data_IF_629777938063
#
_entry.id   IF_629777938063
#
_cell.length_a   1.000
_cell.length_b   1.000
_cell.length_c   1.000
_cell.angle_alpha   90.00
_cell.angle_beta   90.00
_cell.angle_gamma   90.00
#
_symmetry.space_group_name_H-M   'P 1'
#
loop_
_entity.id
_entity.type
_entity.pdbx_description
1 polymer ?
#
# COMPACT_ATOMS: atom_id res chain seq x y z
N UNK A 1 -20.92 -8.99 -1.16
CA UNK A 1 -19.28 -8.80 -0.39
C UNK A 1 -19.30 -9.79 0.76
N UNK A 2 -20.49 -9.95 1.73
CA UNK A 2 -20.12 -11.26 2.57
C UNK A 2 -19.61 -12.78 1.97
N UNK A 3 -20.09 -12.87 1.30
CA UNK A 3 -19.88 -13.99 0.00
C UNK A 3 -18.29 -13.90 -0.32
N UNK A 4 -17.83 -12.82 -0.80
CA UNK A 4 -16.24 -12.35 -1.41
C UNK A 4 -15.07 -12.79 -0.33
N UNK A 5 -15.29 -12.77 0.57
CA UNK A 5 -14.58 -12.29 2.06
C UNK A 5 -14.66 -13.90 2.30
N UNK A 6 -15.27 -14.28 2.42
CA UNK A 6 -15.77 -15.45 2.85
C UNK A 6 -15.33 -16.47 2.01
N UNK A 7 -15.09 -16.27 0.57
CA UNK A 7 -14.15 -17.09 -0.53
C UNK A 7 -12.99 -16.72 -0.70
N UNK A 8 -12.51 -15.30 -0.09
CA UNK A 8 -11.08 -15.08 0.22
C UNK A 8 -10.14 -15.99 0.67
N UNK A 9 -11.14 -16.39 2.17
CA UNK A 9 -10.60 -16.72 3.49
C UNK A 9 -10.75 -18.32 3.40
N UNK A 10 -11.97 -18.66 2.59
CA UNK A 10 -11.85 -20.27 2.01
C UNK A 10 -11.09 -20.63 1.28
N UNK A 11 -10.38 -19.68 0.30
CA UNK A 11 -9.32 -20.01 -0.63
C UNK A 11 -7.83 -20.15 -0.02
N UNK A 12 -7.88 -19.52 1.28
CA UNK A 12 -6.56 -19.93 1.96
C UNK A 12 -6.68 -20.69 3.04
N UNK A 13 -7.83 -21.37 3.58
CA UNK A 13 -8.05 -22.77 3.65
C UNK A 13 -7.97 -24.27 3.28
N UNK A 14 -8.65 -23.74 2.10
CA UNK A 14 -8.46 -24.66 0.94
C UNK A 14 -6.89 -25.39 0.08
N UNK A 15 -5.93 -24.50 0.27
CA UNK A 15 -4.89 -24.51 0.11
C UNK A 15 -3.49 -24.43 1.20
N UNK A 16 -3.74 -25.61 2.21
CA UNK A 16 -2.69 -25.49 3.49
C UNK A 16 -1.72 -26.10 2.65
N UNK A 17 -0.16 -25.29 2.75
CA UNK A 17 1.33 -25.74 2.64
C UNK A 17 1.41 -26.99 3.15
N UNK A 18 1.90 -27.99 2.00
CA UNK A 18 1.88 -29.69 2.59
C UNK A 18 2.96 -29.18 3.80
N UNK A 19 2.69 -29.43 5.16
CA UNK A 19 3.91 -30.08 5.93
C UNK A 19 3.23 -30.70 7.22
N UNK A 20 3.47 -32.15 6.61
CA UNK A 20 3.54 -33.12 7.97
C UNK A 20 2.38 -33.41 8.87
N UNK A 21 1.30 -33.40 8.43
CA UNK A 21 -0.17 -33.76 9.08
C UNK A 21 -0.39 -32.82 10.63
N UNK A 22 0.83 -31.93 10.43
CA UNK A 22 -0.01 -30.84 12.01
C UNK A 22 -0.99 -30.32 10.96
N UNK A 23 -2.51 -30.54 11.97
CA UNK A 23 -3.75 -29.11 11.82
C UNK A 23 -3.57 -28.17 12.75
N UNK A 24 -3.30 -26.90 11.80
CA UNK A 24 -3.00 -25.83 12.95
C UNK A 24 -4.11 -25.31 12.52
N UNK A 25 -4.47 -24.49 14.20
CA UNK A 25 -6.03 -23.56 13.83
C UNK A 25 -5.34 -22.69 13.57
N UNK A 26 -6.59 -21.37 12.54
CA UNK A 26 -6.38 -20.47 12.62
C UNK A 26 -5.65 -19.28 13.11
N UNK A 27 -5.76 -19.27 14.28
CA UNK A 27 -5.24 -18.76 15.97
C UNK A 27 -3.73 -19.45 16.12
N UNK A 28 -3.81 -20.27 15.50
CA UNK A 28 -2.15 -20.57 15.55
C UNK A 28 -0.95 -20.39 14.34
N UNK A 29 -2.20 -20.55 13.41
CA UNK A 29 -1.25 -19.89 11.82
C UNK A 29 -0.91 -18.12 12.13
N UNK A 30 -1.83 -17.53 12.55
CA UNK A 30 -1.58 -15.90 12.71
C UNK A 30 -0.20 -16.08 14.05
N UNK A 31 0.22 -16.67 14.53
CA UNK A 31 0.90 -17.01 16.08
C UNK A 31 2.33 -17.04 15.54
N UNK A 32 2.22 -18.03 14.50
CA UNK A 32 3.39 -18.56 13.67
C UNK A 32 3.89 -17.65 12.52
N UNK A 33 3.05 -17.32 11.95
CA UNK A 33 3.22 -16.06 10.89
C UNK A 33 3.92 -14.66 11.81
N UNK A 34 3.58 -14.12 12.69
CA UNK A 34 4.30 -13.47 14.05
C UNK A 34 5.58 -13.10 14.30
N UNK A 35 5.39 -14.96 14.19
CA UNK A 35 7.07 -15.77 14.77
C UNK A 35 8.24 -15.48 13.84
N UNK A 36 7.39 -15.87 12.57
CA UNK A 36 8.23 -15.54 11.49
C UNK A 36 8.66 -14.42 10.98
N UNK A 37 8.20 -13.12 11.23
CA UNK A 37 8.61 -11.79 11.29
C UNK A 37 9.23 -11.01 12.65
N UNK A 38 9.39 -12.00 13.27
CA UNK A 38 10.44 -11.45 14.96
C UNK A 38 11.40 -11.83 15.11
N UNK A 39 11.85 -13.36 13.72
CA UNK A 39 13.00 -13.94 13.70
C UNK A 39 14.59 -12.92 12.42
N UNK A 40 13.66 -12.01 12.03
CA UNK A 40 14.66 -11.08 11.81
C UNK A 40 15.07 -9.67 11.68
N UNK A 41 15.12 -9.48 13.01
CA UNK A 41 15.86 -8.75 13.78
C UNK A 41 17.64 -8.89 13.24
N UNK A 42 18.19 -7.57 12.63
CA UNK A 42 19.70 -8.03 12.37
C UNK A 42 20.42 -7.75 13.53
N UNK A 43 21.11 -8.59 13.81
CA UNK A 43 21.63 -8.56 14.98
C UNK A 43 22.75 -7.29 14.87
N UNK A 44 23.11 -6.72 15.91
CA UNK A 44 24.15 -5.40 15.88
C UNK A 44 25.39 -6.09 15.72
N UNK A 45 26.27 -5.73 14.72
CA UNK A 45 27.36 -6.32 14.19
C UNK A 45 28.15 -4.94 15.96
N UNK A 46 29.03 -6.12 16.42
CA UNK A 46 29.90 -5.44 17.11
C UNK A 46 31.13 -4.18 16.84
N UNK A 47 31.01 -3.63 17.15
CA UNK A 47 32.19 -2.51 17.09
C UNK A 47 33.50 -3.26 17.77
N UNK A 48 33.97 -3.77 17.27
CA UNK A 48 35.62 -3.73 17.81
C UNK A 48 36.10 -2.30 18.52
N UNK A 49 36.13 -1.90 19.49
CA UNK A 49 36.70 -0.36 20.00
C UNK A 49 38.61 -0.79 19.42
N UNK A 50 38.67 0.25 18.59
CA UNK A 50 41.17 0.71 18.78
C UNK A 50 39.95 1.76 19.20
N UNK A 51 41.30 1.90 20.09
CA UNK A 51 41.42 3.39 20.88
C UNK A 51 42.49 4.17 19.83
N UNK A 52 42.72 6.02 19.71
CA UNK A 52 43.07 6.47 20.09
C UNK A 52 43.30 7.18 18.57
N UNK A 53 42.86 8.48 18.05
CA UNK A 53 43.44 9.66 18.53
C UNK A 53 42.77 11.02 19.36
N UNK A 54 43.53 11.31 19.90
CA UNK A 54 43.29 12.69 20.01
C UNK A 54 43.54 14.20 18.80
N UNK A 55 42.05 14.62 18.57
CA UNK A 55 42.11 15.90 18.05
C UNK A 55 41.33 16.67 18.55
N UNK A 56 41.76 17.92 18.71
CA UNK A 56 40.97 19.34 19.48
C UNK A 56 39.58 19.90 18.62
N UNK A 57 38.78 19.95 19.33
CA UNK A 57 37.66 20.15 19.04
C UNK A 57 37.68 21.74 19.33
N UNK A 58 38.14 22.83 18.53
CA UNK A 58 37.68 24.23 18.89
C UNK A 58 36.39 24.48 18.92
N UNK A 59 35.86 24.93 20.36
CA UNK A 59 34.41 25.83 20.59
C UNK A 59 34.39 26.79 19.59
N UNK A 60 33.37 26.99 19.17
CA UNK A 60 32.82 27.95 17.99
C UNK A 60 31.42 28.47 18.95
N UNK A 61 31.66 29.64 19.73
CA UNK A 61 30.19 30.02 20.08
C UNK A 61 29.17 30.42 18.95
N UNK A 62 28.01 30.05 18.78
CA UNK A 62 26.63 30.80 17.89
C UNK A 62 26.59 32.42 18.50
N UNK A 63 26.90 32.93 17.66
CA UNK A 63 26.57 34.76 18.09
C UNK A 63 25.11 34.48 17.67
N UNK A 64 24.32 34.81 18.45
CA UNK A 64 22.53 34.83 18.46
C UNK A 64 22.17 36.24 18.29
N UNK A 65 21.88 36.17 16.65
CA UNK A 65 21.29 37.46 16.13
C UNK A 65 20.21 37.01 16.38
N UNK A 66 19.23 38.32 17.10
CA UNK A 66 18.33 38.30 17.20
C UNK A 66 17.90 39.12 16.28
N UNK A 67 16.73 38.07 15.32
CA UNK A 67 15.66 38.79 14.45
C UNK A 67 14.16 39.21 14.95
N UNK A 68 14.04 39.85 15.22
CA UNK A 68 12.54 40.37 15.75
C UNK A 68 11.83 39.90 14.24
N UNK A 69 10.70 39.45 14.30
CA UNK A 69 9.78 38.59 13.31
C UNK A 69 9.32 37.72 13.41
N UNK A 70 8.10 37.56 14.73
CA UNK A 70 7.49 36.20 14.72
C UNK A 70 5.98 36.82 13.36
N UNK A 71 6.40 35.49 12.41
CA UNK A 71 5.12 35.56 11.89
C UNK A 71 4.05 35.25 12.51
N UNK A 72 2.52 36.02 12.95
CA UNK A 72 1.73 35.99 13.56
C UNK A 72 0.81 34.60 13.06
N UNK A 73 0.52 33.70 13.67
CA UNK A 73 -0.39 32.53 13.38
C UNK A 73 -1.28 33.69 13.04
N UNK A 74 -2.30 33.06 11.73
CA UNK A 74 -3.39 33.25 11.37
C UNK A 74 -4.73 33.13 12.45
N UNK A 75 -5.21 34.12 12.64
CA UNK A 75 -5.91 34.23 13.68
C UNK A 75 -7.20 32.61 13.46
N UNK A 76 -7.14 32.29 14.78
CA UNK A 76 -8.42 31.35 14.19
C UNK A 76 -9.61 31.95 13.86
N UNK A 77 -10.14 30.48 13.20
CA UNK A 77 -11.34 31.19 12.78
C UNK A 77 -12.42 31.58 12.98
N UNK A 78 -12.22 32.76 13.62
CA UNK A 78 -13.56 33.45 13.91
C UNK A 78 -14.03 34.65 12.95
N UNK A 79 -14.51 34.01 11.67
CA UNK A 79 -15.77 34.34 11.02
C UNK A 79 -16.68 33.40 10.72
N UNK A 80 -17.99 34.13 10.50
CA UNK A 80 -19.02 33.20 10.59
C UNK A 80 -18.95 32.30 8.95
N UNK A 81 -17.96 31.35 8.89
CA UNK A 81 -17.92 30.60 7.95
C UNK A 81 -19.65 29.74 7.68
N UNK A 82 -20.46 30.40 6.69
CA UNK A 82 -21.58 29.68 6.55
C UNK A 82 -21.56 28.02 6.39
N UNK A 83 -21.69 27.44 7.43
CA UNK A 83 -21.78 26.22 7.72
C UNK A 83 -22.97 26.31 6.48
N UNK A 84 -22.57 25.02 6.30
CA UNK A 84 -23.35 24.04 5.38
C UNK A 84 -24.76 23.58 5.49
N UNK A 85 -25.76 24.66 5.95
CA UNK A 85 -27.18 23.98 6.35
C UNK A 85 -27.95 23.04 5.90
N UNK A 86 -27.19 22.40 4.76
CA UNK A 86 -27.87 21.84 3.98
C UNK A 86 -28.03 20.22 4.43
N UNK A 87 -29.18 19.44 3.95
CA UNK A 87 -29.49 17.98 4.94
C UNK A 87 -27.55 17.08 4.47
N UNK A 88 -26.99 16.22 5.06
CA UNK A 88 -26.17 15.95 4.91
C UNK A 88 -26.27 14.68 3.71
N UNK A 89 -25.29 14.56 2.94
CA UNK A 89 -25.00 13.77 1.47
C UNK A 89 -25.93 12.49 1.76
N UNK A 90 -26.68 11.84 0.90
CA UNK A 90 -27.23 10.38 1.57
C UNK A 90 -26.35 9.45 2.01
N UNK A 91 -25.12 9.45 1.65
CA UNK A 91 -24.07 8.58 1.36
C UNK A 91 -23.51 8.88 3.02
N UNK A 92 -23.39 10.10 3.23
CA UNK A 92 -22.88 10.29 4.57
C UNK A 92 -23.84 10.18 5.78
N UNK A 93 -24.78 10.09 5.35
CA UNK A 93 -25.97 9.18 5.83
C UNK A 93 -26.23 7.99 6.58
N UNK A 94 -26.17 7.24 5.43
CA UNK A 94 -25.67 6.01 5.16
C UNK A 94 -24.62 5.49 6.10
N UNK A 95 -23.13 6.06 5.54
CA UNK A 95 -21.86 5.81 6.02
C UNK A 95 -22.08 5.77 7.76
N UNK A 96 -22.59 6.78 8.69
CA UNK A 96 -22.85 7.16 9.70
C UNK A 96 -23.86 6.01 10.30
N UNK A 97 -25.12 5.73 9.90
CA UNK A 97 -25.52 4.95 9.60
C UNK A 97 -24.89 3.31 10.33
N UNK A 98 -24.64 3.15 9.23
CA UNK A 98 -23.98 1.62 8.63
C UNK A 98 -22.35 1.32 9.77
N UNK A 99 -21.79 2.58 9.64
CA UNK A 99 -20.46 2.36 10.05
C UNK A 99 -20.10 2.87 11.12
N UNK A 100 -20.56 3.81 11.60
CA UNK A 100 -20.30 4.75 13.05
C UNK A 100 -21.31 4.22 14.37
N UNK A 101 -22.82 4.46 13.83
CA UNK A 101 -23.51 4.61 14.75
C UNK A 101 -23.40 2.78 15.40
N UNK A 102 -23.01 2.06 14.97
CA UNK A 102 -22.62 0.89 15.91
C UNK A 102 -21.43 0.94 16.98
N UNK A 103 -21.09 2.32 16.77
CA UNK A 103 -19.97 1.89 17.68
C UNK A 103 -19.79 3.55 18.15
N UNK A 104 -21.21 3.99 18.47
CA UNK A 104 -21.05 5.41 18.96
C UNK A 104 -20.89 5.60 20.23
N UNK A 105 -20.99 4.30 21.23
CA UNK A 105 -20.84 4.53 22.97
C UNK A 105 -19.63 4.25 22.90
N UNK A 106 -18.52 3.73 22.35
CA UNK A 106 -17.08 3.58 22.18
C UNK A 106 -16.41 4.37 22.19
N UNK A 107 -16.71 5.40 20.79
CA UNK A 107 -16.63 6.55 20.47
C UNK A 107 -16.53 7.76 21.38
N UNK A 108 -17.68 7.97 22.03
CA UNK A 108 -18.10 8.80 23.23
C UNK A 108 -17.39 8.62 24.02
N UNK A 109 -17.23 7.46 24.79
CA UNK A 109 -16.22 7.16 26.05
C UNK A 109 -15.11 7.74 25.91
N UNK A 110 -14.54 7.53 24.52
CA UNK A 110 -12.96 7.86 24.10
C UNK A 110 -12.81 9.00 23.56
N UNK A 111 -13.76 10.09 23.79
CA UNK A 111 -13.81 11.49 23.35
C UNK A 111 -13.54 11.39 21.69
N UNK A 112 -13.65 10.61 20.92
CA UNK A 112 -13.56 10.39 19.45
C UNK A 112 -14.33 10.65 18.88
N UNK A 113 -15.88 10.98 19.01
CA UNK A 113 -17.28 11.00 18.34
C UNK A 113 -17.18 12.26 17.54
N UNK A 114 -16.86 13.87 18.19
CA UNK A 114 -17.16 14.53 17.83
C UNK A 114 -15.47 14.96 17.13
N UNK A 115 -14.16 13.99 17.07
CA UNK A 115 -13.93 14.45 16.08
C UNK A 115 -13.93 13.57 14.70
N UNK A 116 -14.77 12.14 14.66
CA UNK A 116 -15.45 11.58 13.46
C UNK A 116 -16.35 12.60 12.53
N UNK A 117 -17.20 13.04 14.00
CA UNK A 117 -18.14 13.64 12.50
C UNK A 117 -17.39 15.39 11.97
N UNK A 118 -16.53 15.89 12.79
CA UNK A 118 -15.61 17.14 12.04
C UNK A 118 -15.31 16.33 11.25
N UNK A 119 -14.55 15.46 10.91
CA UNK A 119 -14.10 14.63 9.41
C UNK A 119 -15.06 14.43 8.57
N UNK A 120 -16.34 13.70 9.18
CA UNK A 120 -16.88 13.72 7.84
C UNK A 120 -17.66 14.88 7.36
N UNK A 121 -18.05 16.14 8.37
CA UNK A 121 -17.95 17.46 8.01
C UNK A 121 -17.71 17.98 7.14
N UNK A 122 -15.87 17.78 7.11
CA UNK A 122 -14.97 18.35 5.95
C UNK A 122 -15.03 17.66 4.80
N UNK A 123 -15.17 16.09 4.59
CA UNK A 123 -15.42 15.25 3.75
C UNK A 123 -16.84 15.61 3.07
N UNK A 124 -17.55 16.09 3.49
CA UNK A 124 -18.80 16.60 2.84
C UNK A 124 -19.01 17.66 2.31
N UNK A 125 -18.43 18.84 2.98
CA UNK A 125 -18.01 20.70 2.43
C UNK A 125 -17.27 19.81 1.34
N UNK A 126 -15.92 19.42 1.53
CA UNK A 126 -14.79 19.91 1.01
C UNK A 126 -14.77 18.43 -0.03
N UNK A 127 -14.95 17.17 0.68
CA UNK A 127 -14.21 15.72 0.02
C UNK A 127 -15.01 15.62 -1.60
N UNK A 128 -15.88 16.18 -1.92
CA UNK A 128 -16.18 16.38 -3.55
C UNK A 128 -15.02 16.23 -4.63
N UNK A 129 -13.74 16.61 -4.02
CA UNK A 129 -12.55 16.50 -5.15
C UNK A 129 -12.47 15.07 -5.70
N UNK A 130 -11.62 15.05 -6.87
CA UNK A 130 -11.43 13.79 -6.96
C UNK A 130 -10.42 12.53 -5.59
N UNK A 131 -10.50 11.33 -5.43
CA UNK A 131 -9.42 10.64 -4.54
C UNK A 131 -8.31 10.27 -4.75
N UNK A 132 -8.00 10.40 -6.05
CA UNK A 132 -6.76 10.31 -6.61
C UNK A 132 -6.16 11.75 -7.07
N UNK A 133 -5.33 12.23 -7.58
CA UNK A 133 -4.50 13.48 -7.75
C UNK A 133 -3.69 13.19 -9.17
N UNK A 134 -4.10 13.77 -10.32
CA UNK A 134 -3.50 12.96 -11.36
C UNK A 134 -1.92 14.14 -11.61
N UNK A 135 -0.97 13.74 -11.51
CA UNK A 135 0.35 14.53 -11.92
C UNK A 135 0.50 14.33 -13.32
N UNK A 136 0.77 15.43 -14.10
CA UNK A 136 0.98 15.51 -15.19
C UNK A 136 0.10 15.34 -16.61
N UNK A 137 0.39 15.13 -18.27
CA UNK A 137 -0.39 14.68 -18.71
C UNK A 137 1.09 13.63 -19.41
N UNK A 138 2.17 13.40 -19.01
CA UNK A 138 3.06 12.38 -19.54
C UNK A 138 3.15 11.14 -19.25
N UNK A 139 1.82 10.38 -19.03
CA UNK A 139 2.00 9.12 -19.03
C UNK A 139 1.31 8.44 -20.38
N UNK A 140 2.74 8.37 -21.14
CA UNK A 140 2.09 7.74 -22.36
C UNK A 140 2.16 6.64 -22.88
N UNK A 141 1.37 5.84 -22.20
CA UNK A 141 0.66 4.49 -21.72
C UNK A 141 -0.68 4.77 -22.16
N UNK A 142 -1.29 5.23 -23.13
CA UNK A 142 -3.03 5.05 -23.70
C UNK A 142 -3.87 3.77 -22.40
N UNK A 143 -3.30 2.92 -21.80
CA UNK A 143 -4.01 2.17 -20.97
C UNK A 143 -4.03 1.87 -19.37
N UNK A 144 -2.73 2.11 -19.14
CA UNK A 144 -2.72 2.73 -17.96
C UNK A 144 -3.96 4.26 -17.39
N UNK A 145 -4.55 4.73 -18.38
CA UNK A 145 -5.23 5.81 -18.57
C UNK A 145 -6.77 5.15 -17.89
N UNK A 146 -6.89 3.92 -18.10
CA UNK A 146 -8.12 3.36 -17.97
C UNK A 146 -8.67 3.65 -16.45
N UNK A 147 -7.75 3.02 -15.35
CA UNK A 147 -8.13 3.30 -13.98
C UNK A 147 -7.67 4.58 -12.97
N UNK A 148 -6.75 5.12 -14.01
CA UNK A 148 -6.74 6.48 -13.39
C UNK A 148 -7.80 7.49 -13.83
N UNK A 149 -8.21 7.33 -15.05
CA UNK A 149 -9.56 7.72 -15.25
C UNK A 149 -10.80 7.42 -14.55
N UNK A 150 -11.21 5.85 -14.14
CA UNK A 150 -11.87 4.68 -13.38
C UNK A 150 -11.95 5.96 -11.95
N UNK A 151 -10.61 5.96 -11.07
CA UNK A 151 -10.37 5.91 -10.22
C UNK A 151 -10.73 8.28 -9.81
N UNK A 152 -10.11 8.77 -11.07
CA UNK A 152 -10.51 10.25 -10.97
C UNK A 152 -12.02 10.30 -10.59
N UNK A 153 -12.83 9.91 -11.18
CA UNK A 153 -14.53 9.49 -10.84
C UNK A 153 -15.11 9.54 -9.87
N UNK A 154 -14.26 8.50 -8.20
CA UNK A 154 -14.30 8.80 -7.54
C UNK A 154 -14.37 9.77 -6.62
N UNK A 155 -15.19 10.75 -5.99
CA UNK A 155 -14.95 11.58 -4.82
C UNK A 155 -13.83 10.81 -3.65
N UNK A 156 -13.28 11.83 -3.28
CA UNK A 156 -12.48 11.33 -1.58
C UNK A 156 -13.46 11.20 -0.85
N UNK A 157 -14.83 11.73 -0.41
CA UNK A 157 -15.16 11.57 0.34
C UNK A 157 -15.61 10.09 0.54
N UNK A 158 -16.16 9.63 -0.68
CA UNK A 158 -16.75 8.04 -0.81
C UNK A 158 -15.57 6.96 -0.59
N UNK A 159 -14.35 7.68 -1.30
CA UNK A 159 -13.38 6.69 -1.49
C UNK A 159 -12.75 6.33 0.75
N UNK A 160 -12.70 7.34 1.03
CA UNK A 160 -12.95 7.56 2.35
C UNK A 160 -13.49 6.82 3.20
N UNK A 161 -14.96 7.00 3.11
CA UNK A 161 -16.15 5.90 3.67
C UNK A 161 -15.98 4.59 3.12
N UNK A 162 -15.57 4.34 1.94
CA UNK A 162 -15.57 2.89 1.77
C UNK A 162 -13.84 2.10 2.47
N UNK A 163 -12.81 3.14 2.82
CA UNK A 163 -11.75 2.73 3.43
C UNK A 163 -11.93 2.57 4.81
N UNK A 164 -13.10 3.44 5.31
CA UNK A 164 -12.79 3.34 6.79
C UNK A 164 -14.47 1.91 7.37
N UNK A 165 -14.72 1.62 6.01
CA UNK A 165 -15.88 0.34 6.33
C UNK A 165 -15.32 -0.59 5.88
N UNK A 166 -14.35 -0.80 5.16
CA UNK A 166 -13.50 -2.04 5.19
C UNK A 166 -12.56 -2.24 6.20
N UNK A 167 -11.81 -1.04 6.86
CA UNK A 167 -10.83 -1.45 7.97
C UNK A 167 -11.89 -1.58 8.83
N UNK A 168 -12.82 -1.23 9.73
CA UNK A 168 -13.59 -1.86 10.50
C UNK A 168 -13.80 -3.47 10.30
N UNK A 169 -14.18 -4.09 9.09
CA UNK A 169 -14.44 -5.08 8.33
C UNK A 169 -13.31 -5.82 9.02
N UNK A 170 -12.47 -5.78 8.40
CA UNK A 170 -11.05 -6.03 8.75
C UNK A 170 -10.47 -6.06 9.85
N UNK A 171 -10.42 -4.85 10.54
CA UNK A 171 -10.39 -5.24 12.78
C UNK A 171 -11.10 -5.70 13.21
N UNK A 172 -12.44 -5.92 12.62
CA UNK A 172 -13.26 -7.52 13.54
C UNK A 172 -12.77 -8.66 12.58
N UNK A 173 -12.05 -9.30 11.79
CA UNK A 173 -11.80 -9.95 11.50
C UNK A 173 -10.36 -10.55 11.98
N UNK A 174 -9.60 -9.28 12.30
CA UNK A 174 -7.86 -9.50 12.96
C UNK A 174 -7.72 -9.72 14.35
N UNK A 175 -8.80 -8.78 15.18
CA UNK A 175 -8.14 -9.09 16.82
C UNK A 175 -9.46 -9.62 17.06
N UNK A 176 -9.34 -9.95 18.06
CA UNK A 176 -10.83 -10.53 18.88
C UNK A 176 -10.94 -9.84 19.92
N UNK A 177 -10.31 -8.79 20.58
CA UNK A 177 -10.78 -7.38 21.27
C UNK A 177 -10.51 -6.28 20.08
N UNK A 178 -11.24 -6.25 19.38
CA UNK A 178 -11.37 -5.69 18.15
C UNK A 178 -12.18 -4.00 18.91
N UNK A 179 -12.85 -4.03 20.09
CA UNK A 179 -13.92 -3.22 20.17
C UNK A 179 -13.06 -1.55 20.35
N UNK A 180 -12.34 -1.33 21.42
CA UNK A 180 -11.24 -0.63 21.76
C UNK A 180 -10.47 0.32 20.38
N UNK A 181 -10.13 -0.37 19.60
CA UNK A 181 -9.33 0.32 18.36
C UNK A 181 -10.25 0.84 17.50
N UNK A 182 -11.42 0.67 17.24
CA UNK A 182 -12.84 0.92 16.32
C UNK A 182 -12.47 2.83 16.33
N UNK A 183 -12.01 2.99 17.25
CA UNK A 183 -12.14 5.08 17.18
C UNK A 183 -10.48 5.34 16.62
N UNK A 184 -9.55 4.58 16.70
CA UNK A 184 -8.45 4.81 16.22
C UNK A 184 -8.29 4.82 14.68
N UNK A 185 -9.15 3.40 14.79
CA UNK A 185 -9.10 2.96 12.50
C UNK A 185 -9.92 4.04 12.53
N UNK A 186 -11.27 4.33 12.84
CA UNK A 186 -12.15 5.32 12.26
C UNK A 186 -11.64 6.47 12.16
N UNK A 187 -10.73 6.99 13.05
CA UNK A 187 -10.25 8.92 13.10
C UNK A 187 -8.84 7.98 11.72
N UNK A 188 -8.17 7.13 11.59
CA UNK A 188 -7.64 7.19 10.94
C UNK A 188 -7.60 7.16 9.12
N UNK A 189 -8.41 5.72 8.94
CA UNK A 189 -9.04 5.95 7.64
C UNK A 189 -10.49 6.50 7.28
N UNK A 190 -10.97 7.53 7.68
CA UNK A 190 -11.66 8.94 7.65
C UNK A 190 -10.27 9.82 6.82
N UNK A 191 -9.30 10.03 7.86
CA UNK A 191 -8.58 11.13 7.84
C UNK A 191 -7.20 10.69 7.08
N UNK A 192 -6.75 9.74 6.56
CA UNK A 192 -5.58 9.45 5.72
C UNK A 192 -5.56 10.07 4.41
N UNK A 193 -6.48 10.67 3.70
CA UNK A 193 -6.34 10.96 2.75
C UNK A 193 -6.63 12.60 2.39
N UNK A 194 -7.76 12.83 3.65
CA UNK A 194 -8.03 14.65 3.59
C UNK A 194 -7.26 15.54 3.61
N UNK A 195 -5.55 15.23 3.12
CA UNK A 195 -4.53 16.16 2.83
C UNK A 195 -4.88 16.55 1.17
N UNK A 196 -5.26 15.14 0.74
CA UNK A 196 -5.25 15.89 -1.08
C UNK A 196 -6.54 16.63 -0.88
N UNK A 197 -7.40 17.67 -0.23
CA UNK A 197 -8.19 18.64 -0.31
C UNK A 197 -7.60 19.63 -0.63
N UNK A 198 -8.32 20.31 -1.89
CA UNK A 198 -7.26 21.77 -2.25
C UNK A 198 -7.10 22.51 -1.35
N UNK A 199 -8.45 22.72 -0.56
CA UNK A 199 -8.55 24.18 0.47
C UNK A 199 -7.34 23.96 1.33
N UNK A 200 -7.01 22.71 2.25
CA UNK A 200 -6.07 21.92 3.17
C UNK A 200 -4.48 22.42 2.54
N UNK A 201 -4.19 22.93 1.77
CA UNK A 201 -2.68 22.50 0.78
C UNK A 201 -2.28 23.93 1.10
N UNK A 202 -3.00 24.75 1.07
CA UNK A 202 -2.59 26.63 1.04
C UNK A 202 -2.28 27.26 -0.09
N UNK A 203 -2.83 26.63 -1.32
CA UNK A 203 -2.18 26.75 -2.48
C UNK A 203 -0.77 25.63 -3.14
N UNK A 204 -0.24 25.50 -2.00
CA UNK A 204 0.95 24.66 -2.46
C UNK A 204 0.33 23.65 -3.35
N UNK A 205 1.36 22.71 -4.43
CA UNK A 205 1.11 22.02 -5.27
C UNK A 205 1.19 20.55 -5.11
N UNK A 206 0.04 19.81 -4.72
CA UNK A 206 -0.14 18.18 -5.03
C UNK A 206 0.89 17.68 -4.62
N UNK A 207 1.68 16.99 -3.53
CA UNK A 207 2.92 15.84 -3.30
C UNK A 207 2.25 14.82 -2.59
N UNK A 208 2.91 13.81 -3.45
CA UNK A 208 2.60 12.54 -2.62
C UNK A 208 2.58 12.08 -1.61
N UNK A 209 4.38 13.09 -1.12
CA UNK A 209 4.97 12.91 0.03
C UNK A 209 4.41 13.93 1.30
N UNK A 210 3.72 14.65 0.94
CA UNK A 210 3.23 15.76 1.62
C UNK A 210 1.52 15.47 2.48
N UNK A 211 0.22 14.84 1.25
CA UNK A 211 -0.87 14.85 1.66
C UNK A 211 -0.92 13.93 2.54
N UNK A 212 -0.09 12.92 3.05
CA UNK A 212 -0.26 12.04 4.77
C UNK A 212 -0.33 13.33 6.15
N UNK A 213 1.56 13.88 5.71
CA UNK A 213 1.45 15.30 6.92
C UNK A 213 0.48 15.93 6.69
N UNK A 214 0.02 16.69 5.64
CA UNK A 214 -1.19 17.88 5.91
C UNK A 214 -2.17 17.01 6.15
N UNK A 215 -2.55 16.04 5.79
CA UNK A 215 -4.12 15.02 6.70
C UNK A 215 -3.67 14.81 8.42
N UNK A 216 -2.59 14.19 8.92
CA UNK A 216 -2.26 14.40 9.82
C UNK A 216 -2.53 15.42 11.12
N UNK A 217 -1.70 16.62 10.25
CA UNK A 217 -1.46 17.73 10.80
C UNK A 217 -3.09 18.70 11.28
N UNK A 218 -4.22 18.29 10.39
CA UNK A 218 -5.36 18.66 10.16
C UNK A 218 -6.21 17.98 11.54
N UNK A 219 -6.23 16.67 11.05
CA UNK A 219 -6.66 16.34 12.25
C UNK A 219 -6.10 16.51 13.83
N UNK A 220 -4.89 16.65 13.80
CA UNK A 220 -4.43 16.86 14.77
C UNK A 220 -4.88 18.53 15.47
N UNK A 221 -5.05 19.36 14.30
CA UNK A 221 -5.70 21.03 14.75
C UNK A 221 -7.03 20.64 14.87
N UNK A 222 -8.47 19.70 14.38
CA UNK A 222 -9.16 19.40 14.66
C UNK A 222 -10.17 18.64 15.83
N UNK A 223 -8.75 18.74 16.78
CA UNK A 223 -9.07 18.11 17.98
C UNK A 223 -8.85 19.03 19.45
N UNK A 224 -9.51 19.42 19.72
CA UNK A 224 -9.72 20.00 21.28
C UNK A 224 -9.13 19.92 22.61
N UNK A 225 -9.10 18.19 22.49
CA UNK A 225 -8.61 18.05 23.51
C UNK A 225 -7.33 17.25 23.65
N UNK A 226 -7.08 17.12 24.82
CA UNK A 226 -5.81 16.79 25.34
C UNK A 226 -5.40 15.71 24.18
N UNK A 227 -4.00 15.50 24.35
CA UNK A 227 -3.78 14.37 23.18
C UNK A 227 -4.04 12.87 23.99
N UNK A 228 -4.62 12.01 22.93
CA UNK A 228 -4.73 10.63 24.22
C UNK A 228 -4.16 9.60 23.21
N UNK A 229 -4.18 8.66 23.88
CA UNK A 229 -2.92 7.40 23.47
C UNK A 229 -4.09 6.89 21.78
N UNK A 230 -4.76 6.13 21.82
CA UNK A 230 -5.46 6.49 20.92
C UNK A 230 -5.49 7.20 19.51
N UNK A 231 -5.58 8.63 20.19
CA UNK A 231 -5.45 10.42 19.19
C UNK A 231 -4.32 10.02 18.44
N UNK A 232 -3.14 9.65 19.26
CA UNK A 232 -1.34 9.76 18.94
C UNK A 232 -1.48 8.66 18.09
N UNK A 233 -2.04 7.53 18.31
CA UNK A 233 -1.66 6.29 17.18
C UNK A 233 -2.72 6.72 16.03
N UNK A 234 -3.72 7.00 15.94
CA UNK A 234 -4.53 7.54 14.67
C UNK A 234 -3.76 8.50 13.62
N UNK A 235 -2.96 9.46 14.61
CA UNK A 235 -1.99 10.43 13.61
C UNK A 235 -1.08 10.26 13.63
N UNK A 236 -0.38 9.22 13.74
CA UNK A 236 1.03 8.05 13.18
C UNK A 236 0.34 7.54 12.33
N UNK A 237 -1.02 7.18 12.26
CA UNK A 237 -1.03 5.67 11.12
C UNK A 237 -1.18 6.86 9.82
N UNK A 238 -2.31 7.60 9.92
CA UNK A 238 -2.26 9.11 8.75
C UNK A 238 -0.96 9.04 8.25
N UNK A 239 0.03 9.75 9.46
CA UNK A 239 0.86 10.33 8.71
C UNK A 239 2.02 9.17 8.15
N UNK A 240 1.83 7.62 8.57
CA UNK A 240 3.08 6.96 7.66
C UNK A 240 2.24 5.96 6.76
N UNK A 241 0.98 6.17 6.48
CA UNK A 241 0.42 4.77 5.29
C UNK A 241 0.74 4.49 4.11
N UNK A 242 1.75 5.72 4.14
CA UNK A 242 2.56 5.60 2.60
C UNK A 242 4.05 5.10 2.87
N UNK A 243 4.42 4.97 4.51
CA UNK A 243 5.58 4.64 4.82
C UNK A 243 6.67 3.08 4.50
N UNK A 244 7.49 2.96 4.39
CA UNK A 244 7.92 1.62 4.06
C UNK A 244 8.94 1.75 5.23
N UNK A 245 9.85 0.29 5.81
CA UNK A 245 8.43 -0.64 6.14
C UNK A 245 7.67 -0.17 7.14
N UNK A 246 6.59 -1.66 7.16
CA UNK A 246 5.39 -1.23 7.88
C UNK A 246 5.91 -1.34 9.40
N UNK A 247 5.52 -0.59 10.49
CA UNK A 247 5.99 -1.48 11.97
C UNK A 247 4.97 -1.57 12.22
N UNK A 248 3.21 -1.02 12.14
CA UNK A 248 2.49 -1.29 12.83
C UNK A 248 1.51 -2.03 12.10
N UNK A 249 0.64 -2.88 12.52
CA UNK A 249 -0.05 -4.11 12.03
C UNK A 249 -1.72 -2.92 11.65
N UNK A 250 -1.94 -2.40 12.41
CA UNK A 250 -3.16 -0.96 12.42
C UNK A 250 -2.71 -0.55 11.00
N UNK A 251 -1.64 0.56 11.06
CA UNK A 251 -1.10 0.82 9.49
C UNK A 251 -1.31 -0.42 8.24
N UNK A 252 -0.94 -1.32 8.66
CA UNK A 252 -1.22 -2.33 7.47
C UNK A 252 -2.44 -2.93 7.44
N UNK A 253 -3.31 -3.13 8.30
CA UNK A 253 -4.53 -3.14 7.97
C UNK A 253 -5.38 -1.50 7.46
N UNK A 254 -5.08 -0.39 7.48
CA UNK A 254 -5.52 0.43 6.56
C UNK A 254 -4.89 0.77 5.25
N UNK A 255 -3.89 -0.11 5.19
CA UNK A 255 -3.38 -0.18 3.44
C UNK A 255 -3.82 -0.95 2.81
N UNK A 256 -4.26 -1.79 3.57
CA UNK A 256 -4.94 -3.20 2.54
C UNK A 256 -6.30 -2.56 2.55
N UNK A 257 -7.05 -1.92 3.55
CA UNK A 257 -8.10 -1.57 3.27
C UNK A 257 -8.31 -0.42 2.24
N UNK A 258 -7.48 0.50 1.99
CA UNK A 258 -7.27 2.00 1.00
C UNK A 258 -7.13 0.58 -0.14
N UNK A 259 -6.01 -0.28 -0.35
CA UNK A 259 -6.10 -1.14 -1.28
C UNK A 259 -6.96 -1.79 -2.15
N UNK A 260 -7.97 -2.51 -1.31
CA UNK A 260 -9.44 -2.85 -1.43
C UNK A 260 -10.35 -1.87 -2.05
N UNK A 261 -10.00 -1.02 -1.57
CA UNK A 261 -11.31 0.30 -2.07
C UNK A 261 -10.90 1.19 -3.32
N UNK A 262 -9.30 0.73 -3.69
CA UNK A 262 -9.09 1.38 -4.94
C UNK A 262 -9.23 0.25 -5.84
N UNK A 263 -9.64 -1.59 -5.53
CA UNK A 263 -10.15 -2.61 -6.50
C UNK A 263 -11.76 -2.57 -6.50
N UNK A 264 -12.20 -2.30 -5.70
CA UNK A 264 -13.68 -1.96 -5.83
C UNK A 264 -13.98 -0.71 -6.82
N UNK A 265 -13.32 0.01 -6.22
CA UNK A 265 -14.08 1.68 -6.92
C UNK A 265 -13.71 1.21 -8.76
N UNK A 266 -12.46 0.64 -8.63
CA UNK A 266 -12.25 0.75 -10.25
C UNK A 266 -13.32 -0.11 -11.32
N UNK A 267 -13.13 -1.53 -10.23
CA UNK A 267 -14.48 -2.45 -10.53
C UNK A 267 -16.07 -2.03 -10.89
N UNK A 268 -16.30 -1.05 -9.86
CA UNK A 268 -17.67 -0.38 -10.05
C UNK A 268 -17.71 1.13 -11.12
N UNK A 269 -16.33 1.35 -11.76
CA UNK A 269 -16.59 2.79 -12.95
C UNK A 269 -16.29 1.80 -14.20
N UNK A 270 -15.82 0.34 -14.28
CA UNK A 270 -15.38 -0.18 -15.30
C UNK A 270 -15.78 -1.44 -15.82
N UNK A 271 -15.18 -2.14 -16.63
CA UNK A 271 -16.16 -4.15 -17.29
C UNK A 271 -15.38 -4.80 -16.32
N UNK A 272 -13.76 -4.32 -15.51
CA UNK A 272 -12.69 -5.03 -14.94
C UNK A 272 -13.26 -5.73 -13.84
N UNK A 273 -13.00 -6.83 -13.76
CA UNK A 273 -13.20 -7.56 -12.93
C UNK A 273 -12.16 -7.89 -11.35
N UNK A 274 -12.91 -7.33 -10.16
CA UNK A 274 -11.56 -7.81 -9.23
C UNK A 274 -11.87 -9.44 -8.75
N UNK A 275 -10.54 -10.01 -9.14
CA UNK A 275 -10.34 -11.45 -8.62
C UNK A 275 -9.24 -11.76 -7.89
N UNK A 276 -9.74 -12.87 -7.17
CA UNK A 276 -8.28 -13.25 -6.34
C UNK A 276 -7.18 -13.58 -7.38
N UNK A 277 -6.02 -13.81 -6.66
CA UNK A 277 -4.89 -14.09 -7.74
C UNK A 277 -5.18 -15.41 -7.93
N UNK A 278 -5.72 -16.59 -7.29
CA UNK A 278 -5.14 -17.83 -7.88
C UNK A 278 -6.54 -18.31 -8.88
N UNK A 279 -7.32 -17.23 -8.76
CA UNK A 279 -8.49 -17.47 -9.77
C UNK A 279 -8.34 -17.15 -11.01
N UNK A 280 -7.69 -16.13 -11.58
CA UNK A 280 -7.11 -15.45 -12.52
C UNK A 280 -5.94 -15.98 -13.58
N UNK A 281 -4.48 -15.95 -12.08
CA UNK A 281 -2.96 -16.28 -12.65
C UNK A 281 -3.22 -17.45 -13.33
N UNK A 282 -2.99 -17.68 -14.80
CA UNK A 282 -2.61 -19.07 -14.79
C UNK A 282 -1.29 -18.74 -15.64
N UNK A 283 -0.69 -20.01 -14.84
CA UNK A 283 1.07 -20.22 -15.21
C UNK A 283 1.44 -20.30 -16.08
N UNK A 284 1.14 -21.00 -17.24
CA UNK A 284 1.25 -21.74 -18.47
C UNK A 284 0.86 -20.39 -19.54
N UNK A 285 -0.10 -19.83 -19.75
CA UNK A 285 -0.52 -18.18 -20.28
C UNK A 285 0.96 -17.11 -20.10
N UNK A 286 1.24 -17.31 -18.47
CA UNK A 286 2.34 -16.23 -17.91
C UNK A 286 4.04 -16.67 -18.82
N UNK A 287 4.00 -18.16 -18.68
CA UNK A 287 5.22 -18.63 -19.73
C UNK A 287 5.49 -18.13 -20.82
N UNK A 288 3.98 -18.64 -21.65
CA UNK A 288 4.04 -17.93 -23.28
C UNK A 288 4.49 -16.55 -23.37
N UNK A 289 3.73 -15.26 -22.28
CA UNK A 289 4.33 -14.22 -22.73
C UNK A 289 5.72 -14.11 -22.00
N UNK A 290 6.70 -14.72 -21.51
CA UNK A 290 7.88 -14.34 -21.36
C UNK A 290 8.24 -15.27 -22.37
N UNK A 291 7.98 -16.25 -22.85
CA UNK A 291 8.37 -16.92 -24.04
C UNK A 291 9.19 -16.28 -25.27
N UNK A 292 7.75 -15.34 -25.73
CA UNK A 292 7.56 -14.16 -26.68
C UNK A 292 9.17 -13.04 -26.41
N UNK A 293 9.58 -13.02 -25.47
CA UNK A 293 10.49 -12.37 -25.20
C UNK A 293 12.50 -12.68 -24.94
N UNK A 294 12.33 -14.04 -25.01
CA UNK A 294 13.33 -14.77 -25.12
C UNK A 294 14.39 -14.43 -25.91
N UNK A 295 15.73 -14.23 -26.25
CA UNK A 295 16.79 -14.34 -27.05
C UNK A 295 16.09 -12.88 -27.46
N UNK A 296 15.16 -11.72 -27.45
CA UNK A 296 14.71 -10.67 -28.38
C UNK A 296 15.50 -9.45 -27.68
N UNK A 297 16.20 -8.93 -29.01
CA UNK A 297 16.57 -8.00 -28.49
C UNK A 297 15.97 -6.55 -28.47
N UNK A 298 15.95 -5.73 -27.49
CA UNK A 298 15.24 -4.58 -27.51
C UNK A 298 16.33 -3.36 -27.78
N UNK A 299 15.64 -2.06 -27.97
CA UNK A 299 16.61 -0.89 -28.08
C UNK A 299 17.73 -0.89 -27.50
N UNK A 300 18.42 -0.42 -28.00
CA UNK A 300 19.88 -0.91 -27.39
C UNK A 300 20.80 -2.23 -27.29
N UNK A 301 20.51 -3.05 -27.83
CA UNK A 301 20.92 -4.43 -27.65
C UNK A 301 20.60 -5.10 -26.48
N UNK A 302 20.25 -5.04 -25.57
CA UNK A 302 19.54 -5.20 -24.51
C UNK A 302 18.50 -6.03 -24.52
N UNK A 303 18.51 -7.28 -23.44
CA UNK A 303 17.92 -8.45 -23.16
C UNK A 303 17.11 -8.19 -22.59
N UNK A 304 15.54 -8.43 -22.28
CA UNK A 304 15.33 -8.98 -20.80
C UNK A 304 14.87 -10.05 -20.52
N UNK A 305 15.16 -11.26 -21.73
CA UNK A 305 15.37 -12.78 -21.16
C UNK A 305 16.22 -13.17 -22.43
N UNK A 306 17.09 -14.58 -21.78
CA UNK A 306 18.22 -14.62 -23.06
C UNK A 306 18.12 -16.52 -22.73
N UNK A 307 18.19 -17.39 -23.09
CA UNK A 307 18.78 -19.04 -22.65
C UNK A 307 20.60 -18.98 -23.31
N UNK A 308 21.12 -20.13 -21.58
CA UNK A 308 22.22 -19.94 -21.52
C UNK A 308 22.08 -21.34 -20.89
N UNK A 309 23.14 -22.40 -21.35
CA UNK A 309 23.30 -23.84 -20.88
C UNK A 309 22.20 -24.58 -19.70
N UNK A 310 20.81 -24.04 -21.19
CA UNK A 310 19.98 -24.82 -20.38
C UNK A 310 19.19 -23.87 -19.23
N UNK A 311 19.26 -22.95 -18.86
CA UNK A 311 18.24 -21.79 -18.07
C UNK A 311 17.97 -20.58 -18.96
N UNK A 312 17.03 -19.98 -18.65
CA UNK A 312 16.83 -18.71 -19.81
C UNK A 312 16.28 -17.84 -18.10
N UNK A 313 17.23 -16.87 -18.45
CA UNK A 313 17.50 -15.91 -17.46
C UNK A 313 16.47 -14.68 -17.98
N UNK A 314 15.47 -14.29 -16.65
CA UNK A 314 14.89 -13.26 -17.26
C UNK A 314 14.73 -12.12 -16.62
N UNK A 315 14.94 -10.89 -16.64
CA UNK A 315 15.08 -9.83 -15.89
C UNK A 315 13.24 -9.63 -15.22
N UNK A 316 13.36 -9.81 -14.02
CA UNK A 316 12.22 -9.66 -13.24
C UNK A 316 10.89 -8.30 -13.38
N UNK A 317 11.48 -7.50 -14.14
CA UNK A 317 10.57 -6.41 -14.58
C UNK A 317 9.58 -6.90 -16.02
N UNK A 318 9.94 -8.15 -17.14
CA UNK A 318 9.41 -8.60 -17.73
C UNK A 318 8.02 -9.51 -17.13
N UNK A 319 8.50 -10.66 -15.94
CA UNK A 319 7.76 -10.80 -14.91
C UNK A 319 6.56 -10.00 -14.50
N UNK A 320 6.66 -8.85 -14.26
CA UNK A 320 5.99 -7.59 -13.85
C UNK A 320 4.67 -7.59 -15.14
N UNK A 321 5.46 -7.00 -16.13
CA UNK A 321 4.93 -6.50 -17.73
C UNK A 321 4.16 -7.78 -17.94
N UNK A 322 4.64 -8.92 -17.83
CA UNK A 322 3.82 -10.24 -18.49
C UNK A 322 2.36 -10.43 -18.08
N UNK A 323 3.09 -10.23 -16.36
CA UNK A 323 1.63 -10.27 -15.22
C UNK A 323 0.71 -9.44 -15.54
N UNK A 324 1.14 -8.11 -16.12
CA UNK A 324 0.22 -6.97 -16.37
C UNK A 324 -0.77 -7.48 -17.64
N UNK A 325 0.02 -7.95 -18.90
CA UNK A 325 -0.56 -8.67 -19.90
C UNK A 325 -1.39 -9.43 -19.62
N UNK A 326 -1.11 -10.30 -18.95
CA UNK A 326 -2.13 -11.55 -18.66
C UNK A 326 -3.47 -10.71 -17.79
N UNK A 327 -3.13 -10.11 -16.85
CA UNK A 327 -4.46 -9.45 -16.45
C UNK A 327 -5.65 -8.84 -17.12
N UNK A 328 -4.70 -8.02 -18.23
CA UNK A 328 -5.99 -7.20 -18.83
C UNK A 328 -6.24 -8.12 -19.74
N UNK A 329 -5.61 -9.29 -20.59
CA UNK A 329 -5.93 -10.49 -21.52
C UNK A 329 -7.47 -11.19 -21.10
N UNK A 330 -7.25 -11.41 -19.66
CA UNK A 330 -8.38 -11.59 -18.48
C UNK A 330 -9.26 -10.68 -18.28
N UNK A 331 -9.30 -9.61 -18.56
CA UNK A 331 -10.05 -8.83 -18.03
C UNK A 331 -10.07 -8.48 -16.88
N UNK A 332 -9.03 -8.18 -15.89
CA UNK A 332 -9.38 -8.59 -14.45
C UNK A 332 -8.29 -7.63 -13.90
N UNK A 333 -8.62 -6.66 -13.10
CA UNK A 333 -7.57 -5.92 -12.12
C UNK A 333 -6.79 -6.47 -10.90
N UNK A 334 -6.08 -6.05 -10.40
CA UNK A 334 -5.17 -7.07 -9.07
C UNK A 334 -4.34 -5.54 -8.96
N UNK A 335 -4.73 -4.83 -7.77
CA UNK A 335 -3.90 -3.44 -7.45
C UNK A 335 -2.69 -3.93 -7.28
N UNK A 336 -2.28 -4.86 -6.88
CA UNK A 336 -0.83 -5.41 -6.74
C UNK A 336 0.24 -4.97 -8.31
N UNK A 337 -0.20 -4.98 -9.11
CA UNK A 337 -0.61 -4.71 -10.47
C UNK A 337 -0.12 -3.52 -10.94
N UNK A 338 -1.09 -2.90 -10.23
CA UNK A 338 -0.84 -1.28 -10.18
C UNK A 338 -0.04 -0.17 -9.70
N UNK A 339 0.13 -0.58 -8.68
CA UNK A 339 0.92 0.21 -7.89
C UNK A 339 2.38 -0.28 -7.79
N UNK A 340 3.15 0.85 -8.13
CA UNK A 340 4.69 0.50 -8.66
C UNK A 340 5.36 0.22 -6.90
N UNK A 341 4.98 0.97 -6.09
CA UNK A 341 4.89 0.22 -4.80
C UNK A 341 5.38 -1.19 -4.56
N UNK A 342 4.16 -1.32 -5.05
CA UNK A 342 3.88 -3.29 -4.67
C UNK A 342 4.50 -4.11 -5.73
N UNK A 343 4.83 -3.56 -6.68
CA UNK A 343 6.19 -3.99 -7.76
C UNK A 343 7.13 -5.68 -7.49
N UNK A 344 7.30 -5.32 -6.55
CA UNK A 344 8.59 -6.87 -6.08
C UNK A 344 7.27 -7.27 -5.20
N UNK A 345 6.12 -7.15 -4.78
CA UNK A 345 5.51 -8.00 -3.76
C UNK A 345 4.64 -8.74 -5.05
N UNK A 346 4.51 -8.61 -6.01
CA UNK A 346 3.88 -8.72 -7.40
C UNK A 346 4.84 -9.79 -7.93
N UNK A 347 6.30 -9.78 -8.35
CA UNK A 347 6.97 -10.23 -8.91
C UNK A 347 7.27 -11.71 -7.96
N UNK A 348 6.91 -11.69 -6.78
CA UNK A 348 7.22 -12.35 -5.81
C UNK A 348 5.78 -13.26 -5.98
N UNK A 349 4.84 -12.92 -5.97
CA UNK A 349 3.90 -13.59 -6.29
C UNK A 349 3.71 -14.55 -7.38
N UNK A 350 3.95 -13.70 -8.66
CA UNK A 350 4.44 -14.59 -10.03
C UNK A 350 5.50 -16.03 -9.73
N UNK A 351 6.45 -15.25 -9.03
CA UNK A 351 7.66 -16.20 -8.79
C UNK A 351 7.33 -17.57 -8.28
N UNK A 352 6.57 -17.36 -7.37
CA UNK A 352 5.89 -18.53 -6.00
C UNK A 352 5.04 -19.09 -6.95
N UNK A 353 3.92 -18.87 -7.60
CA UNK A 353 3.45 -19.62 -8.96
C UNK A 353 3.81 -20.08 -10.01
N UNK A 354 5.04 -19.74 -10.71
CA UNK A 354 5.88 -20.41 -11.44
C UNK A 354 6.62 -21.64 -11.20
N UNK A 355 6.90 -21.50 -9.74
CA UNK A 355 7.76 -22.40 -8.64
C UNK A 355 6.45 -23.52 -8.46
N UNK A 356 5.54 -23.34 -8.16
CA UNK A 356 4.26 -24.70 -8.12
C UNK A 356 4.36 -25.48 -8.96
N UNK A 357 4.36 -25.20 -10.49
CA UNK A 357 4.61 -26.21 -11.51
C UNK A 357 6.14 -26.25 -11.91
N UNK A 358 6.86 -26.13 -10.99
CA UNK A 358 8.50 -26.63 -11.73
C UNK A 358 9.14 -25.51 -12.28
N UNK A 359 8.60 -24.35 -12.79
CA UNK A 359 9.45 -23.09 -14.17
C UNK A 359 10.72 -22.60 -13.04
N UNK A 360 10.79 -22.31 -12.22
CA UNK A 360 12.11 -21.55 -11.89
C UNK A 360 12.80 -22.92 -11.20
N UNK A 361 14.05 -22.30 -11.90
CA UNK A 361 15.57 -23.28 -11.23
C UNK A 361 15.92 -23.03 -9.82
N UNK A 362 16.45 -24.28 -9.72
CA UNK A 362 17.05 -24.34 -8.31
C UNK A 362 18.37 -23.83 -8.16
N UNK A 363 18.64 -23.25 -9.25
CA UNK A 363 19.85 -22.25 -8.39
C UNK A 363 19.05 -20.66 -7.90
N UNK A 364 18.20 -20.57 -7.20
CA UNK A 364 17.90 -19.64 -6.52
C UNK A 364 16.78 -20.60 -5.13
N UNK A 365 17.04 -20.02 -4.08
CA UNK A 365 16.63 -20.88 -2.87
C UNK A 365 15.15 -20.42 -2.96
N UNK A 366 14.06 -21.23 -1.94
CA UNK A 366 12.46 -20.70 -2.21
C UNK A 366 12.02 -19.60 -1.84
N UNK A 367 12.98 -18.82 -0.87
CA UNK A 367 12.93 -17.56 -0.23
C UNK A 367 12.93 -16.65 -1.56
N UNK A 368 13.66 -16.86 -2.54
CA UNK A 368 14.28 -15.66 -3.96
C UNK A 368 13.43 -15.91 -4.68
N UNK A 369 12.97 -14.79 -5.31
CA UNK A 369 12.27 -14.67 -6.38
C UNK A 369 13.58 -14.51 -7.63
N UNK A 370 15.02 -13.72 -7.49
CA UNK A 370 15.85 -13.76 -8.55
C UNK A 370 17.40 -13.37 -7.40
N UNK A 371 18.38 -13.86 -8.58
CA UNK A 371 19.74 -13.55 -8.14
C UNK A 371 20.23 -12.50 -8.81
N UNK A 372 21.48 -12.32 -8.46
CA UNK A 372 22.54 -11.64 -8.90
C UNK A 372 23.76 -12.29 -10.15
N UNK A 373 23.45 -12.36 -11.04
CA UNK A 373 24.47 -12.88 -12.19
C UNK A 373 25.01 -12.16 -12.53
N UNK A 374 26.62 -12.27 -13.23
CA UNK A 374 27.85 -11.40 -13.68
C UNK A 374 27.51 -11.97 -15.09
N UNK A 375 27.59 -11.33 -15.96
CA UNK A 375 27.71 -11.38 -17.33
C UNK A 375 28.45 -10.70 -18.30
N UNK A 376 29.35 -11.66 -18.99
CA UNK A 376 30.58 -10.94 -19.30
C UNK A 376 29.84 -11.18 -21.28
N UNK A 377 29.93 -9.73 -21.87
CA UNK A 377 30.34 -9.42 -22.99
C UNK A 377 31.38 -9.48 -23.77
N UNK A 378 31.88 -10.38 -24.39
CA UNK A 378 33.43 -10.31 -25.27
C UNK A 378 33.95 -10.62 -24.44
N UNK A 379 35.47 -10.00 -24.87
CA UNK A 379 36.76 -10.12 -24.19
C UNK A 379 36.26 -9.05 -22.95
N UNK A 380 35.89 -8.21 -22.48
CA UNK A 380 36.32 -6.98 -21.77
C UNK A 380 34.97 -6.19 -20.82
N UNK A 381 34.01 -6.59 -20.94
CA UNK A 381 32.76 -5.86 -20.23
C UNK A 381 32.04 -6.75 -19.62
N UNK A 382 32.19 -7.20 -18.19
CA UNK A 382 31.58 -7.78 -17.24
C UNK A 382 30.56 -6.67 -16.67
N UNK A 383 28.79 -7.49 -16.55
CA UNK A 383 28.23 -6.31 -16.00
C UNK A 383 27.30 -7.09 -14.95
N UNK A 384 26.29 -6.75 -14.13
CA UNK A 384 26.18 -7.29 -12.66
C UNK A 384 24.55 -7.10 -12.82
N UNK A 385 24.07 -8.37 -12.99
CA UNK A 385 22.27 -8.03 -13.31
C UNK A 385 21.62 -8.98 -12.21
N UNK A 386 20.50 -8.74 -11.54
CA UNK A 386 19.46 -9.16 -10.95
C UNK A 386 18.64 -10.33 -11.86
N UNK A 387 18.78 -11.18 -12.00
CA UNK A 387 17.69 -12.03 -12.99
C UNK A 387 17.39 -13.33 -12.35
N UNK A 388 15.98 -13.43 -12.65
CA UNK A 388 14.99 -14.99 -12.00
C UNK A 388 15.48 -16.08 -13.10
N UNK A 389 15.96 -17.14 -13.12
CA UNK A 389 16.44 -17.56 -13.56
C UNK A 389 15.51 -19.31 -13.68
N UNK A 390 15.19 -19.81 -14.86
CA UNK A 390 13.91 -20.85 -15.20
C UNK A 390 14.60 -22.09 -16.15
N UNK A 391 13.82 -22.95 -15.74
CA UNK A 391 14.01 -24.23 -16.19
C UNK A 391 13.93 -24.10 -18.23
N UNK A 392 14.62 -24.20 -18.59
CA UNK A 392 14.32 -24.38 -20.43
C UNK A 392 13.50 -24.77 -21.05
N UNK A 393 12.84 -26.28 -20.56
CA UNK A 393 11.97 -27.37 -20.58
C UNK A 393 10.70 -27.10 -20.42
N UNK A 394 9.87 -26.19 -19.81
CA UNK A 394 8.65 -25.30 -19.86
C UNK A 394 8.33 -24.54 -20.74
N UNK A 395 9.19 -24.11 -21.55
CA UNK A 395 8.83 -23.09 -22.87
C UNK A 395 9.32 -23.91 -24.10
N UNK A 396 9.23 -25.06 -23.87
CA UNK A 396 8.72 -26.32 -24.91
C UNK A 396 10.55 -26.49 -25.64
#
# INVERSE_FOLDING_TARGET
MFQFVQRWWKSLEENPVPNDGIIVSLSELSVLWLKYNDNFTPQPKSIENNPQTTDQVQQVNPVCDTVEGSPSLPSALTGEDQQYIGPPPLESTEFIRNTVKPYEQICRELNALTLIYNIIGLLDKDGGCPSIVLIGKESQTSELNSWESALAKVSLRSHSYRVASLSIEMLKMTYKDYYPLIPTMLVAALGHDIGKIPSLREGKHYSKADHPIIGADNVSAMCTEKPSRWLAEAIAMIREHHRHPINSQLINLLRIADGKAREEEIADNTTLKSQPWNEWFDAREMLELVRLAINVTQTGNKFKAFSHNGVVYCDPSLLYEAAQTLAKKKNVIDISLARLSDKEKAIKAVVASLRRIGAISSEIGQEYYCRQYELSYGNSHTTKKILTPFNIEVFG
#
